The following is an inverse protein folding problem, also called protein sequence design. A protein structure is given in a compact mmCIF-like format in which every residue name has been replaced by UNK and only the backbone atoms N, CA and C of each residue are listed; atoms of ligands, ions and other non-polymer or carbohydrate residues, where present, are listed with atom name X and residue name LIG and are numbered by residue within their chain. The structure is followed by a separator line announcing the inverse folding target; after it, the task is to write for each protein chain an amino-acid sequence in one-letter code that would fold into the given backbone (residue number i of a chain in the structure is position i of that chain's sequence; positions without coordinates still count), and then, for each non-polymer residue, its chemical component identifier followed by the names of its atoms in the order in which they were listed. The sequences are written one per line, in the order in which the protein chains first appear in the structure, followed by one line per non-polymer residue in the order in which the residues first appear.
data_IF_675172578749
#
_entry.id   IF_675172578749
#
_cell.length_a   1.000
_cell.length_b   1.000
_cell.length_c   1.000
_cell.angle_alpha   90.00
_cell.angle_beta   90.00
_cell.angle_gamma   90.00
#
_symmetry.space_group_name_H-M   'P 1'
#
loop_
_entity.id
_entity.type
_entity.pdbx_description
1 polymer ?
#
# COMPACT_ATOMS: atom_id res chain seq x y z
N UNK A 1 -8.89 -6.31 -20.12
CA UNK A 1 -8.11 -6.03 -19.24
C UNK A 1 -6.42 -5.52 -19.10
N UNK A 2 -6.13 -4.81 -18.46
CA UNK A 2 -4.59 -4.17 -18.20
C UNK A 2 -3.84 -4.96 -17.87
N UNK A 3 -2.64 -4.93 -18.96
CA UNK A 3 -1.83 -6.62 -18.89
C UNK A 3 -0.62 -6.06 -17.45
N UNK A 4 -1.49 -4.91 -16.85
CA UNK A 4 -0.60 -4.57 -15.63
C UNK A 4 -0.95 -5.21 -14.13
N UNK A 5 -2.32 -5.75 -14.29
CA UNK A 5 -3.24 -6.14 -13.06
C UNK A 5 -2.41 -7.29 -12.93
N UNK A 6 -2.08 -7.93 -12.11
CA UNK A 6 -1.53 -8.95 -11.98
C UNK A 6 -2.54 -10.52 -11.13
N UNK A 7 -3.93 -9.93 -10.05
CA UNK A 7 -4.38 -10.79 -9.74
C UNK A 7 -5.07 -9.74 -8.44
N UNK A 8 -6.42 -10.42 -8.19
CA UNK A 8 -7.27 -9.59 -7.16
C UNK A 8 -7.23 -10.35 -5.71
N UNK A 9 -7.13 -9.31 -4.81
CA UNK A 9 -6.76 -9.52 -3.66
C UNK A 9 -7.37 -10.32 -2.76
N UNK A 10 -6.69 -11.63 -1.75
CA UNK A 10 -7.24 -12.85 -0.96
C UNK A 10 -7.24 -14.54 -2.11
N UNK A 11 -6.55 -13.60 -3.45
CA UNK A 11 -6.49 -14.86 -4.17
C UNK A 11 -4.75 -15.29 -4.04
N UNK A 12 -4.99 -16.95 -4.05
CA UNK A 12 -3.25 -17.41 -4.40
C UNK A 12 -2.44 -17.12 -4.99
N UNK A 13 -2.94 -16.23 -6.26
CA UNK A 13 -2.08 -15.79 -7.06
C UNK A 13 -1.51 -14.67 -6.80
N UNK A 14 -2.23 -13.91 -6.06
CA UNK A 14 -2.31 -12.26 -5.33
C UNK A 14 -0.69 -13.02 -4.58
N UNK A 15 -1.13 -13.91 -3.36
CA UNK A 15 -0.18 -14.41 -2.75
C UNK A 15 1.12 -14.58 -2.93
N UNK A 16 1.09 -15.30 -4.15
CA UNK A 16 2.48 -15.79 -4.81
C UNK A 16 3.02 -14.49 -5.50
N UNK A 17 2.63 -13.85 -6.18
CA UNK A 17 3.00 -12.25 -6.58
C UNK A 17 3.30 -11.58 -5.79
N UNK A 18 2.97 -11.20 -4.45
CA UNK A 18 3.37 -10.22 -3.36
C UNK A 18 4.22 -10.95 -2.88
N UNK A 19 4.79 -12.17 -2.70
CA UNK A 19 5.87 -13.35 -2.23
C UNK A 19 7.08 -12.74 -3.08
N UNK A 20 6.96 -12.38 -4.38
CA UNK A 20 7.89 -12.45 -5.40
C UNK A 20 8.56 -10.97 -5.50
N UNK A 21 7.62 -9.97 -4.70
CA UNK A 21 7.75 -8.82 -5.78
C UNK A 21 8.18 -7.90 -4.43
N UNK A 22 7.73 -6.64 -4.70
CA UNK A 22 7.97 -5.35 -3.22
C UNK A 22 6.84 -4.43 -3.27
N UNK A 23 5.63 -4.99 -2.79
CA UNK A 23 4.81 -3.86 -2.11
C UNK A 23 5.11 -2.24 -1.93
N UNK A 24 4.15 -1.48 -1.86
CA UNK A 24 4.29 -0.53 -1.40
C UNK A 24 4.08 -0.03 -0.20
N UNK A 25 3.53 -1.78 0.89
CA UNK A 25 3.55 -0.87 2.36
C UNK A 25 5.32 -1.80 2.68
N UNK A 26 5.55 -2.58 2.17
CA UNK A 26 6.90 -3.65 2.14
C UNK A 26 8.41 -2.20 2.11
N UNK A 27 8.27 -1.48 0.99
CA UNK A 27 9.16 -0.27 0.25
C UNK A 27 8.89 0.65 1.63
N UNK A 28 8.13 1.00 1.87
CA UNK A 28 7.63 1.77 3.06
C UNK A 28 8.09 1.81 4.03
N UNK A 29 8.46 0.47 4.75
CA UNK A 29 8.78 -0.27 5.90
C UNK A 29 10.35 -0.29 5.91
N UNK A 30 10.48 -0.52 4.52
CA UNK A 30 12.22 -1.02 4.58
C UNK A 30 12.90 0.42 4.31
N UNK A 31 12.13 1.84 4.20
CA UNK A 31 12.62 2.72 3.81
C UNK A 31 13.66 3.45 5.09
N UNK A 32 13.95 2.08 6.51
CA UNK A 32 14.67 2.55 7.74
C UNK A 32 15.38 1.75 7.76
N UNK A 33 16.73 1.15 8.20
CA UNK A 33 17.72 0.11 8.31
C UNK A 33 17.18 -0.98 9.43
N UNK A 34 16.13 -0.44 10.42
CA UNK A 34 15.97 -1.34 10.82
C UNK A 34 14.17 -2.16 10.37
N UNK A 35 13.68 -1.37 9.65
CA UNK A 35 12.59 -1.83 9.21
C UNK A 35 13.14 -2.73 7.21
N UNK A 36 14.12 -2.31 7.06
CA UNK A 36 14.91 -3.07 5.86
C UNK A 36 14.86 -4.73 6.02
N UNK A 37 15.86 -4.84 7.09
CA UNK A 37 15.95 -6.04 7.78
C UNK A 37 15.12 -6.55 8.41
N UNK A 38 13.65 -6.14 8.94
CA UNK A 38 12.43 -6.82 9.26
C UNK A 38 11.84 -6.94 8.05
N UNK A 39 12.08 -6.25 6.65
CA UNK A 39 11.11 -6.41 5.50
C UNK A 39 11.81 -8.03 4.99
N UNK A 40 13.12 -7.75 4.80
CA UNK A 40 13.58 -8.71 4.64
C UNK A 40 13.73 -10.57 4.89
N UNK A 41 13.50 -10.17 6.30
CA UNK A 41 12.88 -11.05 7.45
C UNK A 41 11.58 -12.06 6.69
N UNK A 42 10.81 -11.02 6.92
CA UNK A 42 9.30 -11.32 6.03
C UNK A 42 9.22 -11.98 5.04
N UNK A 43 10.13 -11.50 3.73
CA UNK A 43 10.08 -11.84 2.45
C UNK A 43 10.69 -13.09 2.56
N UNK A 44 11.60 -13.74 3.22
CA UNK A 44 12.42 -15.37 3.58
C UNK A 44 11.85 -15.51 4.46
N UNK A 45 11.20 -15.47 5.32
CA UNK A 45 10.58 -16.37 6.41
C UNK A 45 8.68 -15.69 6.67
N UNK A 46 7.83 -16.03 5.66
CA UNK A 46 6.75 -14.98 6.03
C UNK A 46 6.18 -15.97 7.20
N UNK A 47 5.69 -14.58 7.81
CA UNK A 47 4.54 -14.87 9.01
C UNK A 47 2.98 -14.75 9.11
N UNK A 48 2.18 -15.57 9.35
CA UNK A 48 1.39 -14.84 9.69
C UNK A 48 0.69 -14.30 10.39
N UNK A 49 0.05 -12.92 10.17
CA UNK A 49 -0.41 -12.22 11.10
C UNK A 49 -1.79 -12.19 11.77
N UNK A 50 -1.99 -12.79 12.80
CA UNK A 50 -3.11 -12.44 13.23
C UNK A 50 -4.13 -11.55 12.92
N UNK A 51 -5.83 -12.12 12.77
CA UNK A 51 -6.27 -10.91 12.23
C UNK A 51 -6.83 -9.97 13.76
N UNK A 52 -7.14 -8.41 13.78
CA UNK A 52 -7.30 -7.97 15.18
C UNK A 52 -8.25 -7.09 14.53
N UNK A 53 -9.31 -6.53 15.89
CA UNK A 53 -10.36 -5.90 15.79
C UNK A 53 -9.85 -4.31 15.00
N UNK A 54 -9.13 -3.96 14.80
CA UNK A 54 -8.41 -2.53 13.97
C UNK A 54 -8.25 -2.51 12.45
N UNK A 55 -7.95 -4.18 11.99
CA UNK A 55 -8.10 -4.76 11.00
C UNK A 55 -9.38 -4.70 9.94
N UNK A 56 -10.05 -5.48 10.86
CA UNK A 56 -11.07 -5.90 10.57
C UNK A 56 -11.65 -4.81 10.32
N UNK A 57 -12.05 -3.57 11.70
CA UNK A 57 -12.73 -2.67 11.49
C UNK A 57 -12.03 -1.38 9.94
N UNK A 58 -10.25 -1.72 9.31
CA UNK A 58 -10.78 -1.11 8.49
C UNK A 58 -10.99 -1.58 7.13
N UNK A 59 -11.15 -2.94 6.98
CA UNK A 59 -11.51 -3.76 5.79
C UNK A 59 -12.84 -3.25 5.74
N UNK A 60 -14.06 -3.18 7.00
CA UNK A 60 -15.54 -3.00 6.60
C UNK A 60 -15.42 -1.65 6.29
N UNK A 61 -14.82 -0.59 6.43
CA UNK A 61 -14.96 0.74 6.47
C UNK A 61 -14.73 0.99 4.99
N UNK A 62 -13.19 0.48 4.23
CA UNK A 62 -12.60 0.70 3.05
C UNK A 62 -13.39 1.07 2.27
N UNK A 63 -14.36 0.24 1.76
CA UNK A 63 -15.56 0.76 0.49
C UNK A 63 -15.98 2.00 0.90
N UNK A 64 -16.34 1.78 2.24
CA UNK A 64 -17.28 2.90 2.42
C UNK A 64 -16.25 4.50 2.41
N UNK A 65 -15.48 4.55 2.80
CA UNK A 65 -14.06 5.36 2.77
C UNK A 65 -14.07 5.71 1.42
N UNK A 66 -13.94 4.54 -0.15
CA UNK A 66 -13.65 5.16 -1.21
C UNK A 66 -14.92 5.52 -2.01
N UNK A 67 -15.93 5.48 -1.47
CA UNK A 67 -17.39 5.47 -1.78
C UNK A 67 -17.61 7.23 -1.62
N UNK A 68 -17.15 8.02 -0.60
CA UNK A 68 -17.10 9.14 -0.02
C UNK A 68 -16.26 10.22 -0.53
N UNK A 69 -15.52 9.17 -1.30
CA UNK A 69 -14.30 10.47 -2.25
C UNK A 69 -14.94 10.96 -3.05
N UNK A 70 -15.10 12.28 -3.41
CA UNK A 70 -15.77 13.24 -3.85
C UNK A 70 -16.41 12.66 -5.97
N UNK A 71 -16.72 12.37 -6.72
CA UNK A 71 -17.10 11.46 -7.87
C UNK A 71 -16.28 12.37 -8.67
N UNK A 72 -15.95 13.61 -8.75
CA UNK A 72 -15.67 14.90 -9.76
C UNK A 72 -13.60 13.62 -9.98
N UNK A 73 -13.45 12.79 -8.99
CA UNK A 73 -11.91 12.37 -8.99
C UNK A 73 -12.32 10.94 -9.84
N UNK A 74 -13.11 10.43 -10.28
CA UNK A 74 -13.64 9.29 -11.45
C UNK A 74 -13.28 8.17 -10.56
N UNK A 75 -12.64 7.99 -9.23
CA UNK A 75 -12.43 6.88 -8.46
C UNK A 75 -12.85 5.50 -8.30
N UNK A 76 -13.04 4.88 -8.65
CA UNK A 76 -13.63 3.92 -7.92
C UNK A 76 -12.81 2.61 -6.90
N UNK A 77 -13.45 1.57 -6.01
CA UNK A 77 -12.69 0.81 -5.34
C UNK A 77 -11.76 0.24 -6.33
N UNK A 78 -11.04 -1.01 -5.72
CA UNK A 78 -9.66 -1.20 -6.46
C UNK A 78 -9.28 -2.51 -5.07
N UNK A 79 -9.69 -3.98 -5.59
CA UNK A 79 -8.80 -5.21 -5.04
C UNK A 79 -7.92 -5.56 -6.03
N UNK A 80 -7.65 -5.04 -7.14
CA UNK A 80 -6.42 -5.77 -7.86
C UNK A 80 -5.04 -4.96 -7.42
N UNK A 81 -3.99 -6.20 -7.27
CA UNK A 81 -2.77 -6.39 -7.76
C UNK A 81 -2.18 -5.71 -8.87
N UNK A 82 -1.30 -4.51 -8.67
CA UNK A 82 -0.66 -4.02 -9.61
C UNK A 82 0.65 -3.62 -10.31
N UNK A 83 1.19 -4.03 -11.73
CA UNK A 83 2.74 -3.66 -11.47
C UNK A 83 2.97 -2.70 -11.95
N UNK A 84 4.43 -2.30 -11.85
CA UNK A 84 4.85 -1.09 -12.29
C UNK A 84 5.15 -1.15 -13.81
N UNK A 85 4.85 -0.65 -14.98
CA UNK A 85 5.37 -0.69 -16.50
C UNK A 85 6.31 -0.70 -16.92
N UNK A 86 6.89 -1.38 -17.93
CA UNK A 86 7.78 -1.75 -18.83
C UNK A 86 8.38 -3.07 -18.01
N UNK A 87 9.08 -3.29 -18.86
CA UNK A 87 9.71 -5.00 -19.10
C UNK A 87 10.59 -5.12 -17.80
N UNK A 88 10.74 -6.22 -17.02
CA UNK A 88 11.75 -5.89 -15.81
C UNK A 88 11.01 -5.48 -14.81
N UNK A 89 9.74 -4.96 -14.76
CA UNK A 89 9.14 -4.11 -13.16
C UNK A 89 8.17 -4.79 -13.11
N UNK A 90 7.60 -5.92 -13.11
CA UNK A 90 7.06 -7.02 -12.95
C UNK A 90 6.84 -7.25 -11.26
N UNK A 91 8.25 -6.61 -10.70
CA UNK A 91 8.09 -7.44 -9.19
C UNK A 91 7.70 -5.84 -8.40
N UNK A 92 7.86 -5.31 -9.35
CA UNK A 92 7.28 -3.43 -8.28
C UNK A 92 5.99 -3.59 -8.50
N UNK A 93 5.50 -3.60 -7.21
CA UNK A 93 3.99 -4.17 -6.98
C UNK A 93 3.08 -2.94 -6.34
N UNK A 94 1.91 -2.88 -6.27
CA UNK A 94 1.02 -1.92 -5.40
C UNK A 94 -0.91 -2.45 -5.57
N UNK A 95 -1.46 -1.74 -4.68
CA UNK A 95 -2.74 -2.45 -4.61
C UNK A 95 -3.43 -0.96 -3.94
N UNK A 96 -3.61 -0.06 -4.93
CA UNK A 96 -4.32 1.23 -4.32
C UNK A 96 -5.58 0.76 -3.60
N UNK A 97 -6.34 1.31 -2.96
CA UNK A 97 -7.76 1.23 -2.50
C UNK A 97 -8.68 1.83 -3.66
N UNK A 98 -7.82 2.06 -4.10
CA UNK A 98 -9.27 3.02 -5.40
C UNK A 98 -8.61 3.52 -6.95
N UNK A 99 -9.27 3.67 -7.53
CA UNK A 99 -8.16 3.79 -9.23
C UNK A 99 -9.43 4.30 -10.06
N UNK A 100 -8.92 5.41 -10.91
CA UNK A 100 -10.01 6.11 -11.80
C UNK A 100 -9.69 5.50 -12.90
N UNK A 101 -10.31 5.68 -14.36
CA UNK A 101 -10.17 4.65 -15.18
C UNK A 101 -9.01 4.89 -16.53
N UNK A 102 -8.68 5.93 -16.52
CA UNK A 102 -7.12 6.04 -16.67
C UNK A 102 -6.25 5.71 -15.93
N UNK A 103 -6.20 5.55 -14.68
CA UNK A 103 -5.01 5.39 -13.83
C UNK A 103 -4.13 6.78 -13.21
N UNK A 104 -4.97 7.85 -13.70
CA UNK A 104 -4.34 9.42 -13.68
C UNK A 104 -4.21 9.48 -11.78
N UNK A 105 -5.39 9.09 -11.23
CA UNK A 105 -5.71 9.08 -10.13
C UNK A 105 -6.18 8.21 -9.18
N UNK A 106 -5.47 7.72 -8.02
CA UNK A 106 -5.68 6.78 -7.01
C UNK A 106 -6.06 7.48 -5.77
N UNK A 107 -6.38 6.03 -5.16
CA UNK A 107 -7.27 6.22 -3.46
C UNK A 107 -6.06 5.24 -2.89
N UNK A 108 -5.43 6.38 -1.14
CA UNK A 108 -5.47 5.65 -0.35
C UNK A 108 -5.81 5.21 0.79
N UNK A 109 -6.82 4.55 1.77
CA UNK A 109 -7.13 4.56 2.52
C UNK A 109 -6.40 4.52 4.37
N UNK A 110 -7.31 5.06 5.40
CA UNK A 110 -6.76 4.62 6.29
C UNK A 110 -7.76 4.46 7.73
N UNK A 111 -8.26 4.02 8.13
CA UNK A 111 -8.51 4.41 9.53
C UNK A 111 -7.70 4.29 10.81
N UNK A 112 -7.91 5.40 11.33
CA UNK A 112 -6.56 5.84 12.34
C UNK A 112 -7.74 6.22 13.93
N UNK A 113 -6.88 6.03 14.89
CA UNK A 113 -6.97 6.42 15.87
C UNK A 113 -6.94 8.41 16.63
N UNK A 114 -6.07 8.29 15.96
CA UNK A 114 -5.22 9.92 15.85
C UNK A 114 -5.72 10.42 14.78
N UNK A 115 -5.91 12.41 14.94
CA UNK A 115 -6.13 12.94 13.75
C UNK A 115 -4.66 13.11 13.27
N UNK A 116 -4.79 13.47 12.01
CA UNK A 116 -3.44 14.39 11.34
C UNK A 116 -4.11 15.62 10.61
N UNK A 117 -4.02 16.88 11.21
CA UNK A 117 -4.88 18.32 11.24
C UNK A 117 -3.91 18.11 9.72
N UNK A 118 -2.89 17.91 9.41
CA UNK A 118 -1.98 18.52 8.07
C UNK A 118 -1.46 17.02 7.25
N UNK A 119 -1.01 17.58 6.31
CA UNK A 119 -0.22 16.16 5.22
C UNK A 119 1.06 16.50 6.05
N UNK A 120 1.74 17.33 6.97
CA UNK A 120 3.11 17.12 7.31
C UNK A 120 2.85 15.70 8.85
N UNK A 121 1.73 15.81 9.04
CA UNK A 121 1.62 14.86 10.16
C UNK A 121 0.47 13.45 10.11
N UNK A 122 0.41 13.44 8.99
CA UNK A 122 0.43 12.02 8.05
C UNK A 122 1.56 11.17 8.41
N UNK A 123 1.94 9.62 9.34
CA UNK A 123 2.77 9.45 9.15
C UNK A 123 3.92 8.87 7.90
N UNK A 124 4.81 9.53 8.03
CA UNK A 124 5.88 9.34 7.04
C UNK A 124 5.95 8.03 6.17
N UNK A 125 6.02 7.05 6.86
CA UNK A 125 5.43 5.67 6.15
C UNK A 125 3.79 5.19 5.36
N UNK A 126 3.12 6.01 5.43
CA UNK A 126 1.43 6.10 4.52
C UNK A 126 2.35 7.29 3.44
N UNK A 127 2.69 8.18 3.99
CA UNK A 127 3.35 9.31 2.44
C UNK A 127 4.39 8.16 1.79
N UNK A 128 5.18 7.52 2.14
CA UNK A 128 5.81 6.68 1.38
C UNK A 128 5.27 5.84 0.84
N UNK A 129 4.24 4.93 1.13
CA UNK A 129 3.40 4.41 0.38
C UNK A 129 2.62 4.78 -0.37
N UNK A 130 1.91 6.07 -0.38
CA UNK A 130 1.13 6.46 -1.29
C UNK A 130 2.75 6.81 -2.67
N UNK A 131 3.54 7.52 -2.38
CA UNK A 131 4.72 7.63 -3.18
C UNK A 131 4.82 6.54 -4.21
N UNK A 132 4.66 5.39 -3.67
CA UNK A 132 5.25 4.05 -3.94
C UNK A 132 3.83 3.42 -4.83
N UNK A 133 2.63 3.67 -4.72
CA UNK A 133 1.95 3.45 -5.44
C UNK A 133 1.63 4.15 -6.53
N UNK A 134 1.88 5.56 -6.59
CA UNK A 134 2.27 6.68 -7.75
C UNK A 134 2.86 6.37 -8.64
N UNK A 135 4.02 5.90 -7.90
CA UNK A 135 5.42 4.97 -9.06
C UNK A 135 4.38 4.44 -9.53
N UNK A 136 4.49 3.23 -8.95
CA UNK A 136 3.87 1.99 -9.41
C UNK A 136 2.67 1.90 -10.58
N UNK A 137 1.80 2.92 -10.52
CA UNK A 137 0.22 3.29 -11.06
C UNK A 137 0.74 4.42 -12.09
N UNK A 138 1.95 4.77 -12.16
CA UNK A 138 2.15 6.00 -13.10
C UNK A 138 1.22 7.25 -12.95
N UNK A 139 0.29 7.36 -11.92
CA UNK A 139 -0.57 8.56 -11.39
C UNK A 139 -0.18 9.62 -10.95
N UNK A 140 -0.73 10.32 -11.05
CA UNK A 140 0.23 12.08 -10.55
C UNK A 140 -0.35 12.49 -9.47
N UNK A 141 -1.50 11.93 -8.86
CA UNK A 141 -2.30 12.02 -8.00
C UNK A 141 -2.89 10.82 -7.06
N UNK A 142 -2.55 11.07 -5.88
CA UNK A 142 -3.36 9.99 -4.98
C UNK A 142 -3.73 11.12 -3.84
N UNK A 143 -5.67 10.90 -3.68
CA UNK A 143 -6.44 11.22 -2.79
C UNK A 143 -6.33 10.25 -1.68
N UNK A 144 -5.41 10.53 -0.65
CA UNK A 144 -5.24 9.58 0.65
C UNK A 144 -6.90 10.18 1.44
N UNK A 145 -7.44 9.35 2.02
CA UNK A 145 -8.53 9.08 2.53
C UNK A 145 -8.09 8.70 3.65
N UNK A 146 -8.60 9.53 4.98
CA UNK A 146 -8.60 8.41 6.41
C UNK A 146 -10.02 9.11 7.37
N UNK A 147 -10.19 8.25 8.36
CA UNK A 147 -11.11 7.55 8.95
C UNK A 147 -11.07 7.69 10.41
N UNK A 148 -11.20 8.34 11.07
CA UNK A 148 -11.35 8.68 12.53
C UNK A 148 -12.00 7.56 13.30
N UNK A 149 -11.20 7.04 14.08
CA UNK A 149 -12.39 5.76 14.85
C UNK A 149 -11.76 6.06 16.18
N UNK A 150 -13.30 5.88 16.76
CA UNK A 150 -13.32 5.59 18.40
C UNK A 150 -13.93 4.44 18.59
N UNK A 151 -13.48 4.29 20.00
CA UNK A 151 -13.47 2.96 21.08
C UNK A 151 -14.94 3.35 21.94
N UNK A 152 -15.72 2.31 22.17
CA UNK A 152 -17.12 2.81 22.88
C UNK A 152 -16.54 2.43 23.81
N UNK A 153 -17.76 2.51 25.29
CA UNK A 153 -17.10 1.51 26.79
C UNK A 153 -17.38 0.88 26.73
N UNK A 154 -17.62 -0.53 25.94
CA UNK A 154 -17.41 -1.73 25.74
C UNK A 154 -16.74 -2.41 24.84
N UNK A 155 -15.79 -1.38 24.17
CA UNK A 155 -14.72 -1.98 23.89
C UNK A 155 -14.69 -2.35 21.89
N UNK A 156 -16.01 -1.74 21.69
CA UNK A 156 -16.55 -1.63 20.24
C UNK A 156 -15.65 -0.39 19.32
N UNK A 157 -15.15 -0.80 18.24
CA UNK A 157 -14.72 0.47 17.51
C UNK A 157 -15.91 0.76 16.47
N UNK A 158 -15.99 2.45 16.16
CA UNK A 158 -16.74 3.05 15.70
C UNK A 158 -15.94 4.15 15.00
N UNK A 159 -16.98 4.64 13.96
CA UNK A 159 -16.37 6.16 12.93
C UNK A 159 -17.01 6.57 14.38
N UNK A 160 -15.80 7.75 14.47
CA UNK A 160 -15.91 9.00 14.99
C UNK A 160 -16.11 10.52 14.15
N UNK A 161 -15.80 9.79 13.29
CA UNK A 161 -16.60 11.21 12.04
C UNK A 161 -17.83 10.70 11.00
N UNK A 162 -18.66 11.54 10.82
CA UNK A 162 -19.48 11.04 9.70
C UNK A 162 -19.31 11.02 8.30
N UNK A 163 -17.78 11.01 7.99
CA UNK A 163 -17.20 11.55 6.44
C UNK A 163 -15.63 11.57 6.39
N UNK A 164 -14.92 10.96 5.50
CA UNK A 164 -13.17 10.79 5.76
C UNK A 164 -12.92 12.40 5.82
N UNK A 165 -11.33 12.55 6.60
CA UNK A 165 -10.86 13.24 5.70
C UNK A 165 -9.73 13.25 4.39
N UNK A 166 -9.87 13.99 3.63
CA UNK A 166 -9.34 13.80 2.71
C UNK A 166 -7.96 15.06 2.48
N UNK A 167 -6.66 14.11 1.62
CA UNK A 167 -5.62 15.01 1.37
C UNK A 167 -5.24 14.28 -0.21
N UNK A 168 -5.06 15.80 -1.13
CA UNK A 168 -4.48 15.51 -2.33
C UNK A 168 -2.74 15.37 -2.21
N UNK A 169 -2.50 14.07 -1.98
CA UNK A 169 -0.96 13.68 -2.53
C UNK A 169 -0.60 13.83 -3.62
N UNK A 170 0.42 14.83 -4.10
CA UNK A 170 0.99 14.67 -5.45
C UNK A 170 2.37 14.21 -5.32
N UNK A 171 2.65 13.44 -7.00
CA UNK A 171 4.09 13.01 -7.21
C UNK A 171 5.11 13.75 -6.21
N UNK A 172 6.01 12.91 -5.78
CA UNK A 172 7.55 13.52 -5.11
C UNK A 172 8.35 12.38 -5.46
N UNK A 173 9.21 13.18 -6.80
CA UNK A 173 9.98 12.71 -7.31
C UNK A 173 11.30 11.99 -6.86
N UNK A 174 11.57 12.78 -5.78
CA UNK A 174 12.76 12.71 -4.85
C UNK A 174 12.27 11.87 -4.21
N UNK A 175 11.18 11.89 -3.21
CA UNK A 175 10.82 10.36 -2.26
C UNK A 175 10.81 8.92 -3.28
N UNK A 176 10.22 9.16 -4.66
CA UNK A 176 9.96 8.06 -5.51
C UNK A 176 11.41 7.17 -5.60
N UNK A 177 12.74 8.25 -5.79
CA UNK A 177 13.35 8.13 -6.24
C UNK A 177 14.67 7.01 -5.36
N UNK A 178 14.37 7.84 -3.89
CA UNK A 178 14.81 6.86 -2.59
C UNK A 178 13.61 5.60 -2.18
N UNK A 179 12.66 5.62 -2.67
CA UNK A 179 11.78 4.17 -2.80
C UNK A 179 12.53 3.17 -3.84
N UNK A 180 12.86 3.63 -4.97
CA UNK A 180 13.05 2.83 -5.89
C UNK A 180 14.18 1.98 -5.61
N UNK A 181 15.33 2.97 -5.45
CA UNK A 181 16.62 2.49 -4.54
C UNK A 181 16.87 1.45 -3.71
N UNK A 182 15.50 2.10 -2.40
CA UNK A 182 15.57 0.95 -1.19
C UNK A 182 14.91 -0.27 -2.10
N UNK A 183 13.96 -0.46 -2.76
CA UNK A 183 13.05 -1.57 -3.27
C UNK A 183 14.35 -2.40 -4.28
N UNK A 184 15.30 -2.06 -5.20
CA UNK A 184 15.64 -2.64 -5.61
C UNK A 184 16.90 -3.78 -4.83
N UNK A 185 17.69 -2.54 -4.09
CA UNK A 185 18.64 -3.29 -2.86
C UNK A 185 17.61 -4.48 -2.18
N UNK A 186 16.66 -3.96 -1.20
CA UNK A 186 15.23 -5.15 -1.09
C UNK A 186 15.32 -6.55 -1.60
N UNK A 187 14.73 -6.02 -2.91
CA UNK A 187 15.09 -7.30 -4.02
C UNK A 187 16.23 -8.38 -4.74
N UNK A 188 17.58 -7.20 -4.84
CA UNK A 188 18.83 -8.43 -4.72
C UNK A 188 18.64 -9.22 -3.53
N UNK A 189 18.20 -8.50 -2.16
CA UNK A 189 19.52 -9.14 -1.12
C UNK A 189 18.14 -10.38 -1.50
N UNK A 190 16.74 -10.65 -1.79
CA UNK A 190 15.66 -11.43 -1.02
C UNK A 190 15.98 -12.51 -2.49
N UNK A 191 16.54 -12.18 -3.48
CA UNK A 191 17.21 -12.91 -4.93
C UNK A 191 18.46 -13.80 -4.23
N UNK A 192 19.51 -12.88 -4.03
CA UNK A 192 20.22 -13.57 -3.50
C UNK A 192 20.62 -14.94 -2.09
N UNK A 193 19.42 -14.63 -1.18
CA UNK A 193 19.33 -15.45 -0.04
C UNK A 193 18.09 -16.47 -1.07
N UNK A 194 17.14 -16.40 -1.40
CA UNK A 194 16.76 -17.60 -2.26
C UNK A 194 17.80 -18.43 -3.50
N UNK A 195 18.26 -17.95 -4.36
CA UNK A 195 19.50 -18.72 -4.75
C UNK A 195 20.17 -19.10 -3.67
N UNK A 196 21.01 -19.03 -2.78
CA UNK A 196 22.10 -19.56 -1.54
C UNK A 196 21.56 -20.67 -1.20
N UNK A 197 19.54 -20.70 -0.25
CA UNK A 197 18.92 -21.75 0.06
C UNK A 197 18.80 -23.13 -0.97
N UNK A 198 18.36 -22.34 -2.35
CA UNK A 198 18.48 -23.57 -3.27
C UNK A 198 20.13 -24.20 -4.12
N UNK A 199 21.06 -23.32 -3.89
CA UNK A 199 22.63 -23.98 -3.97
C UNK A 199 23.17 -24.88 -3.17
N UNK A 200 22.49 -24.55 -1.19
CA UNK A 200 22.93 -25.71 -0.66
C UNK A 200 22.40 -26.98 -0.93
N UNK A 201 21.24 -27.67 -1.80
CA UNK A 201 20.84 -28.96 -1.84
C UNK A 201 21.33 -29.30 -3.03
#
# INVERSE_FOLDING_TARGET
MNSRMIAQAGTDEWYIARRRGVSATTVAKASTPAGFKEALNNALNPVEIPDNGYMRFGRDYEQWIVENIPQTYGIQANDWLVCADGPGNEWQLATPDGLNNDWSVIAEVKTTGKEWPTYHQIPIQYRRQVQWQLHVTGAELCVFAYLLRAETADGRLVPAWYAPELYEIQRDETMIAELIDTAQKLQQEIIYHEEAQRGTL
#
